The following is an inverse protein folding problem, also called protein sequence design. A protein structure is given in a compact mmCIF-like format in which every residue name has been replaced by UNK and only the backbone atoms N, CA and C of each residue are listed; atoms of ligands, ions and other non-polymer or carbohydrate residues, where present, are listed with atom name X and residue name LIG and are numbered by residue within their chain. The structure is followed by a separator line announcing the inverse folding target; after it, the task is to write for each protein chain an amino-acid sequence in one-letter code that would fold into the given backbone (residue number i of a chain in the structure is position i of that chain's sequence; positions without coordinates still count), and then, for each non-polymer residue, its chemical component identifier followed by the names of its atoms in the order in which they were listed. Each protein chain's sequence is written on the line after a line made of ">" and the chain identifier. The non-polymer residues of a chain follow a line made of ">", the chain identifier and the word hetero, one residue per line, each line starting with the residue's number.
data_IF_746044625044
#
_entry.id   IF_746044625044
#
_cell.length_a   1.000
_cell.length_b   1.000
_cell.length_c   1.000
_cell.angle_alpha   90.00
_cell.angle_beta   90.00
_cell.angle_gamma   90.00
#
_symmetry.space_group_name_H-M   'P 1'
#
loop_
_entity.id
_entity.type
_entity.pdbx_description
1 polymer ?
#
# COMPACT_ATOMS: atom_id res chain seq x y z
N UNK A 1 -6.95 3.63 16.62
CA UNK A 1 -5.71 4.51 16.57
C UNK A 1 -5.35 5.09 15.42
N UNK A 2 -5.03 4.08 14.13
CA UNK A 2 -4.98 5.15 13.16
C UNK A 2 -5.83 6.31 12.52
N UNK A 3 -6.96 6.27 12.40
CA UNK A 3 -7.84 7.08 11.85
C UNK A 3 -8.07 8.03 12.55
N UNK A 4 -7.91 7.97 14.51
CA UNK A 4 -7.67 9.16 15.51
C UNK A 4 -6.11 9.71 15.12
N UNK A 5 -5.29 9.30 14.76
CA UNK A 5 -4.25 9.83 14.40
C UNK A 5 -3.94 10.63 12.53
N UNK A 6 -4.59 10.56 11.90
CA UNK A 6 -5.14 11.04 10.44
C UNK A 6 -4.80 10.10 9.62
N UNK A 7 -4.58 8.63 10.17
CA UNK A 7 -4.50 8.20 9.17
C UNK A 7 -5.48 7.01 8.45
N UNK A 8 -4.77 6.62 7.22
CA UNK A 8 -6.11 5.34 6.47
C UNK A 8 -5.55 3.87 7.13
N UNK A 9 -6.90 3.18 7.07
CA UNK A 9 -6.51 1.74 7.36
C UNK A 9 -6.40 1.01 5.70
N UNK A 10 -5.44 0.10 5.64
CA UNK A 10 -5.52 -0.67 4.60
C UNK A 10 -7.00 -1.11 4.39
N UNK A 11 -6.79 -1.89 3.65
CA UNK A 11 -7.95 -3.42 3.80
C UNK A 11 -8.00 -3.97 5.16
N UNK A 12 -9.76 -3.89 5.46
CA UNK A 12 -10.05 -4.67 6.93
C UNK A 12 -9.72 -6.43 6.76
N UNK A 13 -10.17 -6.67 5.71
CA UNK A 13 -10.40 -8.27 5.35
C UNK A 13 -9.98 -8.22 3.67
N UNK A 14 -9.97 -9.57 3.30
CA UNK A 14 -9.26 -9.71 2.55
C UNK A 14 -10.47 -9.67 0.78
N UNK A 15 -11.95 -9.67 1.33
CA UNK A 15 -12.63 -9.03 0.32
C UNK A 15 -13.10 -7.80 0.44
N UNK A 16 -12.18 -6.82 1.04
CA UNK A 16 -12.31 -5.97 0.51
C UNK A 16 -11.49 -4.87 -0.60
N UNK A 17 -10.37 -5.67 -0.65
CA UNK A 17 -9.82 -5.57 -2.15
C UNK A 17 -8.84 -6.78 -2.42
N UNK A 18 -8.83 -7.14 -3.73
CA UNK A 18 -7.70 -8.55 -3.97
C UNK A 18 -6.26 -7.75 -4.20
N UNK A 19 -5.46 -8.75 -3.03
CA UNK A 19 -4.12 -8.64 -3.56
C UNK A 19 -2.91 -9.13 -4.40
N UNK A 20 -2.52 -9.08 -5.41
CA UNK A 20 -1.19 -9.73 -6.63
C UNK A 20 -0.22 -9.81 -5.79
N UNK A 21 0.54 -10.38 -5.35
CA UNK A 21 1.95 -10.75 -5.22
C UNK A 21 3.17 -11.85 -5.70
N UNK A 22 4.11 -11.10 -5.47
CA UNK A 22 4.97 -12.32 -6.39
C UNK A 22 4.59 -13.50 -6.55
N UNK A 23 4.47 -14.04 -5.14
CA UNK A 23 3.99 -15.79 -5.09
C UNK A 23 2.60 -16.07 -5.97
N UNK A 24 1.95 -14.92 -5.62
CA UNK A 24 0.65 -15.24 -6.39
C UNK A 24 0.83 -15.09 -8.53
N UNK A 25 1.22 -13.72 -8.65
CA UNK A 25 1.88 -13.91 -10.03
C UNK A 25 3.12 -15.37 -10.74
N UNK A 26 3.86 -15.53 -9.71
CA UNK A 26 4.91 -16.57 -10.24
C UNK A 26 3.60 -17.96 -10.05
N UNK A 27 2.80 -18.74 -9.77
CA UNK A 27 2.00 -19.37 -9.56
C UNK A 27 0.91 -19.53 -10.87
N UNK A 28 0.78 -18.13 -11.16
CA UNK A 28 -0.13 -17.67 -12.15
C UNK A 28 0.58 -17.97 -13.74
N UNK A 29 1.99 -17.72 -13.69
CA UNK A 29 2.66 -17.58 -14.99
C UNK A 29 2.93 -16.19 -15.19
N UNK A 30 1.90 -15.55 -14.88
CA UNK A 30 2.31 -13.89 -15.45
C UNK A 30 1.14 -12.81 -14.52
N UNK A 31 1.42 -12.03 -14.48
CA UNK A 31 0.97 -10.78 -13.87
C UNK A 31 -0.53 -10.49 -14.68
N UNK A 32 -0.94 -10.50 -15.98
CA UNK A 32 -2.03 -10.70 -16.58
C UNK A 32 -2.68 -11.92 -16.74
N UNK A 33 -2.05 -13.10 -16.26
CA UNK A 33 -3.23 -14.12 -15.95
C UNK A 33 -3.54 -14.36 -14.27
N UNK A 34 -2.71 -13.81 -13.67
CA UNK A 34 -3.15 -13.72 -12.05
C UNK A 34 -4.40 -12.88 -12.17
N UNK A 35 -4.02 -11.44 -13.08
CA UNK A 35 -5.57 -10.43 -12.66
C UNK A 35 -6.65 -11.09 -14.10
N UNK A 36 -6.51 -11.81 -14.62
CA UNK A 36 -7.89 -12.37 -15.65
C UNK A 36 -8.08 -13.56 -15.06
N UNK A 37 -7.78 -14.11 -14.08
CA UNK A 37 -8.08 -15.29 -13.16
C UNK A 37 -9.04 -14.78 -12.35
N UNK A 38 -8.43 -14.08 -11.44
CA UNK A 38 -9.02 -12.70 -10.49
C UNK A 38 -10.98 -12.41 -11.11
N UNK A 39 -10.48 -11.87 -12.43
CA UNK A 39 -11.88 -11.18 -12.70
C UNK A 39 -12.37 -12.12 -13.08
N UNK A 40 -12.50 -12.55 -13.80
CA UNK A 40 -13.12 -14.39 -14.40
C UNK A 40 -13.33 -15.02 -12.97
N UNK A 41 -13.26 -15.26 -11.88
CA UNK A 41 -13.66 -15.96 -10.94
C UNK A 41 -14.88 -15.31 -10.06
N UNK A 42 -14.92 -13.65 -9.74
CA UNK A 42 -15.77 -12.65 -9.16
C UNK A 42 -16.66 -11.68 -10.08
N UNK A 43 -17.74 -11.48 -10.17
CA UNK A 43 -18.42 -10.89 -10.41
C UNK A 43 -20.04 -10.63 -9.25
N UNK A 44 -19.61 -9.17 -9.02
CA UNK A 44 -18.27 -8.19 -9.16
C UNK A 44 -17.48 -8.34 -8.84
N UNK A 45 -16.08 -8.13 -9.52
CA UNK A 45 -14.45 -8.01 -8.96
C UNK A 45 -14.39 -7.48 -8.41
N UNK A 46 -13.96 -7.46 -7.04
CA UNK A 46 -13.33 -6.12 -5.92
C UNK A 46 -12.16 -5.63 -6.98
N UNK A 47 -11.67 -4.50 -6.42
CA UNK A 47 -10.96 -3.72 -6.70
C UNK A 47 -9.67 -4.92 -6.40
N UNK A 48 -8.19 -4.52 -7.50
CA UNK A 48 -7.29 -5.28 -7.24
C UNK A 48 -5.75 -4.62 -7.07
N UNK A 49 -5.09 -4.96 -6.35
CA UNK A 49 -4.23 -4.66 -6.04
C UNK A 49 -3.19 -5.17 -6.46
N UNK A 50 -1.90 -4.59 -7.29
CA UNK A 50 -1.09 -5.50 -7.77
C UNK A 50 0.35 -4.69 -6.77
N UNK A 51 1.33 -5.39 -5.81
CA UNK A 51 2.54 -5.28 -5.69
C UNK A 51 3.83 -5.83 -6.58
N UNK A 52 4.39 -4.26 -6.84
CA UNK A 52 5.30 -4.48 -8.00
C UNK A 52 7.04 -4.00 -7.91
N UNK A 53 7.82 -4.56 -8.11
CA UNK A 53 9.13 -4.53 -7.43
C UNK A 53 10.14 -3.54 -8.68
N UNK A 54 9.50 -3.72 -9.29
CA UNK A 54 9.98 -2.69 -10.62
C UNK A 54 9.84 -2.17 -11.60
N UNK A 55 10.19 -1.21 -12.75
CA UNK A 55 9.19 -0.52 -13.65
C UNK A 55 8.50 -1.78 -14.97
N UNK A 56 9.26 -2.59 -15.18
CA UNK A 56 8.66 -4.10 -15.84
C UNK A 56 7.39 -4.10 -15.32
N UNK A 57 7.23 -4.59 -14.22
CA UNK A 57 6.02 -5.07 -13.40
C UNK A 57 5.11 -3.76 -13.28
N UNK A 58 5.58 -2.52 -13.28
CA UNK A 58 4.57 -1.33 -13.34
C UNK A 58 4.02 -1.61 -14.66
N UNK A 59 4.61 -1.40 -15.75
CA UNK A 59 4.07 -1.48 -17.30
C UNK A 59 3.12 -2.46 -17.01
N UNK A 60 3.36 -3.27 -16.73
CA UNK A 60 2.43 -5.01 -16.95
C UNK A 60 0.95 -4.44 -16.48
N UNK A 61 1.24 -4.02 -15.14
CA UNK A 61 0.15 -4.04 -13.90
C UNK A 61 -0.81 -2.68 -14.47
N UNK A 62 -0.39 -1.40 -15.35
CA UNK A 62 -0.94 -0.26 -15.98
C UNK A 62 -1.55 -1.30 -17.48
N UNK A 63 -0.82 -1.72 -18.30
CA UNK A 63 -1.60 -2.66 -19.11
C UNK A 63 -2.85 -3.59 -18.54
N UNK A 64 -2.87 -3.88 -17.54
CA UNK A 64 -3.81 -4.38 -17.05
C UNK A 64 -5.11 -4.09 -16.40
N UNK A 65 -5.01 -2.74 -16.27
CA UNK A 65 -5.79 -1.71 -15.67
C UNK A 65 -6.21 -2.27 -14.02
N UNK A 66 -5.09 -2.45 -13.70
CA UNK A 66 -5.40 -2.76 -11.70
C UNK A 66 -5.84 -1.35 -11.11
N UNK A 67 -6.39 -1.42 -10.06
CA UNK A 67 -7.06 -0.46 -9.30
C UNK A 67 -6.05 0.46 -8.44
N UNK A 68 -5.23 -0.32 -7.83
CA UNK A 68 -4.12 0.14 -7.45
C UNK A 68 -2.93 -0.37 -7.36
N UNK A 69 -2.02 0.15 -7.75
CA UNK A 69 -0.44 -0.38 -7.88
C UNK A 69 0.62 0.36 -6.34
N UNK A 70 1.09 -0.64 -6.02
CA UNK A 70 2.08 -0.91 -4.61
C UNK A 70 3.46 -1.07 -5.29
N UNK A 71 4.03 0.33 -4.85
CA UNK A 71 5.66 0.29 -5.50
C UNK A 71 6.45 -0.59 -3.92
N UNK A 72 6.80 -1.72 -4.33
CA UNK A 72 7.21 -2.30 -2.99
C UNK A 72 8.79 -2.35 -3.14
N UNK A 73 9.57 -1.73 -1.82
CA UNK A 73 11.10 -1.91 -1.88
C UNK A 73 11.79 -1.07 -2.31
N UNK A 74 11.14 0.34 -3.03
CA UNK A 74 11.18 1.09 -4.29
C UNK A 74 12.40 2.33 -3.48
N UNK A 75 13.44 2.67 -3.96
CA UNK A 75 14.23 3.84 -2.90
C UNK A 75 13.62 5.29 -3.43
N UNK A 76 13.77 6.19 -2.72
CA UNK A 76 13.18 7.25 -3.53
C UNK A 76 13.71 7.96 -4.65
N UNK A 77 14.80 7.38 -4.84
CA UNK A 77 15.04 7.81 -6.38
C UNK A 77 14.72 7.05 -7.50
N UNK A 78 14.13 6.01 -7.14
CA UNK A 78 13.11 5.35 -8.45
C UNK A 78 11.86 5.94 -8.55
N UNK A 79 11.17 6.06 -7.35
CA UNK A 79 9.95 6.79 -7.46
C UNK A 79 9.14 8.07 -8.38
N UNK A 80 10.35 9.03 -8.79
CA UNK A 80 9.87 9.73 -9.70
C UNK A 80 9.51 8.87 -11.04
N UNK A 81 10.24 8.21 -11.33
CA UNK A 81 10.24 7.20 -13.02
C UNK A 81 9.09 6.44 -12.46
N UNK A 82 9.04 5.57 -11.54
CA UNK A 82 7.87 4.72 -11.25
C UNK A 82 6.60 5.48 -11.27
N UNK A 83 6.06 6.71 -10.63
CA UNK A 83 5.30 7.40 -10.22
C UNK A 83 4.64 8.09 -12.22
N UNK A 84 5.37 8.25 -12.73
CA UNK A 84 5.04 9.11 -13.99
C UNK A 84 4.55 8.04 -14.93
N UNK A 85 4.94 6.35 -14.90
CA UNK A 85 4.33 5.78 -16.02
C UNK A 85 3.19 5.05 -15.28
N UNK A 86 2.52 5.68 -14.03
CA UNK A 86 1.12 5.01 -13.48
C UNK A 86 0.26 6.18 -13.97
N UNK A 87 -0.58 5.96 -15.27
CA UNK A 87 -1.57 6.77 -15.09
C UNK A 87 -2.73 7.09 -13.84
N UNK A 88 -3.04 8.05 -13.81
CA UNK A 88 -4.16 9.19 -12.60
C UNK A 88 -5.18 8.29 -12.28
N UNK A 89 -5.72 7.73 -12.91
CA UNK A 89 -6.74 6.70 -12.48
C UNK A 89 -6.78 5.55 -12.05
N UNK A 90 -5.45 5.21 -11.56
CA UNK A 90 -4.67 4.17 -10.87
C UNK A 90 -3.68 4.74 -9.92
N UNK A 91 -4.38 4.05 -8.10
CA UNK A 91 -3.66 5.00 -6.95
C UNK A 91 -2.85 3.96 -6.96
N UNK A 92 -1.96 4.97 -6.30
CA UNK A 92 -0.56 4.42 -5.73
C UNK A 92 -0.08 4.59 -4.37
N UNK A 93 0.65 3.13 -4.25
CA UNK A 93 0.86 3.09 -2.68
C UNK A 93 2.14 2.84 -2.79
N UNK A 94 2.81 3.35 -1.59
CA UNK A 94 4.18 3.32 -1.79
C UNK A 94 4.81 2.10 -0.49
N UNK A 95 5.11 1.39 0.00
CA UNK A 95 5.29 0.12 0.84
C UNK A 95 6.75 -0.54 1.13
N UNK A 96 6.76 -0.95 1.90
CA UNK A 96 7.84 -1.93 2.43
C UNK A 96 9.54 -1.11 3.15
N UNK A 97 9.59 -1.40 4.54
CA UNK A 97 10.59 -0.68 5.15
C UNK A 97 10.46 1.02 5.58
N UNK A 98 9.40 1.23 5.58
CA UNK A 98 9.19 2.72 5.73
C UNK A 98 8.76 3.03 7.00
N UNK A 99 9.84 3.91 7.88
CA UNK A 99 9.19 4.28 9.59
C UNK A 99 9.57 5.50 9.17
N UNK A 100 9.18 6.43 10.63
CA UNK A 100 9.35 7.47 11.10
C UNK A 100 10.04 8.57 10.59
N UNK A 101 11.57 7.54 10.36
CA UNK A 101 12.97 8.33 9.94
C UNK A 101 12.67 8.90 8.75
N UNK A 102 12.22 7.83 7.60
CA UNK A 102 11.95 7.51 6.35
C UNK A 102 11.00 7.65 5.49
N UNK A 103 9.66 8.47 6.26
CA UNK A 103 8.67 8.45 5.56
C UNK A 103 8.40 9.67 4.94
N UNK A 104 9.60 11.05 5.42
CA UNK A 104 9.71 12.12 5.12
C UNK A 104 10.29 12.12 3.34
N UNK A 105 11.43 11.35 3.31
CA UNK A 105 11.74 11.15 1.83
C UNK A 105 11.19 10.19 1.03
N UNK A 106 10.25 9.50 0.96
CA UNK A 106 8.89 9.27 0.04
C UNK A 106 7.79 10.02 -0.17
N UNK A 107 7.47 11.18 1.65
CA UNK A 107 6.47 12.11 0.95
C UNK A 107 6.50 13.27 0.20
N UNK A 108 8.23 13.39 0.26
CA UNK A 108 8.63 14.80 -0.71
C UNK A 108 9.50 14.45 -1.53
N UNK A 109 9.10 13.39 -2.28
CA UNK A 109 10.00 12.89 -3.68
C UNK A 109 9.46 13.54 -4.90
N UNK A 110 10.65 14.55 -5.09
CA UNK A 110 10.23 15.31 -6.56
C UNK A 110 9.69 15.06 -8.06
N UNK A 111 8.47 14.75 -7.94
CA UNK A 111 7.67 14.39 -9.12
C UNK A 111 6.41 15.19 -8.94
N UNK A 112 5.98 15.62 -10.50
CA UNK A 112 4.65 15.85 -10.95
C UNK A 112 3.46 15.02 -9.92
N UNK A 113 3.52 13.82 -9.94
CA UNK A 113 2.48 13.01 -9.25
C UNK A 113 3.51 12.83 -8.20
N UNK A 114 2.06 12.76 -6.69
CA UNK A 114 2.21 12.64 -5.84
C UNK A 114 2.17 10.83 -5.32
N UNK A 115 2.19 10.13 -4.23
CA UNK A 115 2.00 8.89 -3.88
C UNK A 115 0.36 8.91 -3.73
N UNK A 116 -0.87 8.34 -4.16
CA UNK A 116 -2.16 8.36 -2.86
C UNK A 116 -1.91 7.61 -1.84
N UNK A 117 -1.07 6.70 -1.44
CA UNK A 117 -1.01 6.28 -0.24
C UNK A 117 1.14 5.67 0.59
N UNK A 118 0.82 5.89 1.52
CA UNK A 118 2.38 5.35 2.15
C UNK A 118 2.31 4.89 3.00
N UNK A 119 2.15 3.36 2.99
CA UNK A 119 2.02 2.40 3.98
C UNK A 119 2.95 1.91 5.07
N UNK A 120 2.85 1.89 6.60
CA UNK A 120 3.73 1.78 7.48
C UNK A 120 3.36 0.52 7.88
N UNK A 121 3.66 -0.68 8.23
CA UNK A 121 3.36 -1.57 9.02
C UNK A 121 4.10 -1.68 10.14
N UNK A 122 5.25 -0.94 10.42
CA UNK A 122 5.21 -0.42 12.08
C UNK A 122 4.32 -0.12 13.53
N UNK A 123 3.69 0.83 12.32
CA UNK A 123 2.54 1.26 13.39
C UNK A 123 1.29 0.14 13.79
N UNK A 124 1.54 -0.90 13.21
CA UNK A 124 0.60 -2.40 14.22
C UNK A 124 1.73 -3.09 14.32
N UNK A 125 3.08 -3.24 13.92
CA UNK A 125 3.62 -4.87 14.70
C UNK A 125 4.47 -4.33 15.55
N UNK A 126 4.63 -3.15 15.43
CA UNK A 126 6.04 -2.64 16.18
C UNK A 126 5.30 -1.17 16.95
N UNK A 127 3.91 -0.88 17.28
CA UNK A 127 3.38 0.01 18.19
C UNK A 127 4.00 -0.05 19.44
N UNK A 128 4.66 1.44 19.68
CA UNK A 128 5.22 1.19 20.97
C UNK A 128 3.58 1.47 21.85
N UNK A 129 3.53 0.90 23.24
CA UNK A 129 2.67 0.43 24.16
C UNK A 129 2.95 1.98 24.99
N UNK A 130 1.63 2.94 24.92
CA UNK A 130 1.88 4.03 25.96
C UNK A 130 1.65 3.87 27.46
N UNK A 131 2.85 4.11 28.33
CA UNK A 131 2.64 3.72 29.70
C UNK A 131 1.53 4.79 30.17
N UNK A 132 0.25 4.30 30.55
CA UNK A 132 -0.65 4.62 31.09
C UNK A 132 -0.78 3.92 32.36
N UNK A 133 -1.17 4.86 33.61
CA UNK A 133 -1.55 4.66 35.31
C UNK A 133 -2.42 5.37 35.40
N UNK A 134 -3.63 4.57 36.37
CA UNK A 134 -4.47 5.21 37.04
C UNK A 134 -4.41 5.14 37.94
N UNK A 135 -4.61 6.41 39.02
CA UNK A 135 -4.35 6.55 40.20
C UNK A 135 -6.26 7.13 40.71
N UNK A 136 -6.59 5.80 42.09
CA UNK A 136 -7.97 6.39 42.70
C UNK A 136 -7.47 7.41 44.34
N UNK A 137 -7.63 8.77 43.74
CA UNK A 137 -7.84 10.03 44.71
C UNK A 137 -9.07 9.93 45.48
N UNK A 138 -9.21 9.88 46.74
CA UNK A 138 -10.45 10.07 47.68
C UNK A 138 -10.53 11.54 47.60
N UNK A 139 -11.69 11.71 47.20
CA UNK A 139 -11.95 13.48 47.32
C UNK A 139 -12.27 13.79 49.07
N UNK A 140 -11.20 14.52 49.21
CA UNK A 140 -11.65 15.16 50.73
C UNK A 140 -13.12 15.86 50.78
N UNK A 141 -13.95 15.51 52.19
CA UNK A 141 -15.13 15.79 52.08
C UNK A 141 -14.97 17.07 53.34
#
# INVERSE_FOLDING_TARGET
>A
AVLCGGGHNHRRNLAEMLMLKDNHIDAAGSMTKAVELLRGRYNPCPPIEVECRNLDEISEAVACRVDRIMLHNMTPDMLPEALEMIPSFIETEISGGVSLDTIRAYATVSTVRKPDFISVGRITHSAVTADLSMRIAKESL
#
